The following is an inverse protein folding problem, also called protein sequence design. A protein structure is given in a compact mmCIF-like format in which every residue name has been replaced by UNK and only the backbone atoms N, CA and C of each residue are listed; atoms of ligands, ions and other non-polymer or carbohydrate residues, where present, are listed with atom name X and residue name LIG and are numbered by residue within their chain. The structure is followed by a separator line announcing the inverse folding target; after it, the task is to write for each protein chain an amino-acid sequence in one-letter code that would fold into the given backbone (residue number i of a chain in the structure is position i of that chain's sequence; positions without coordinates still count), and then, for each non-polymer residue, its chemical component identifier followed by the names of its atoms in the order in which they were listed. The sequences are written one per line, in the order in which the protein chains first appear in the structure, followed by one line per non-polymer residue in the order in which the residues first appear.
data_IF_711102448078
#
_entry.id   IF_711102448078
#
_cell.length_a   1.000
_cell.length_b   1.000
_cell.length_c   1.000
_cell.angle_alpha   90.00
_cell.angle_beta   90.00
_cell.angle_gamma   90.00
#
_symmetry.space_group_name_H-M   'P 1'
#
loop_
_entity.id
_entity.type
_entity.pdbx_description
1 polymer ?
#
# COMPACT_ATOMS: atom_id res chain seq x y z
N UNK A 1 -8.49 12.98 13.96
CA UNK A 1 -7.90 12.79 12.44
C UNK A 1 -7.22 11.04 12.56
N UNK A 2 -7.80 10.72 11.30
CA UNK A 2 -6.83 9.30 11.60
C UNK A 2 -5.60 9.57 11.32
N UNK A 3 -4.78 8.67 11.86
CA UNK A 3 -3.28 8.49 11.84
C UNK A 3 -2.80 7.29 10.97
N UNK A 4 -2.45 7.97 9.38
CA UNK A 4 -2.57 6.73 8.47
C UNK A 4 -0.49 5.60 9.16
N UNK A 5 -0.18 6.15 9.81
CA UNK A 5 0.96 5.26 10.20
C UNK A 5 0.74 4.13 10.99
N UNK A 6 -0.72 4.18 11.54
CA UNK A 6 -1.46 2.83 12.51
C UNK A 6 -1.80 1.91 11.45
N UNK A 7 -1.79 2.12 10.11
CA UNK A 7 -1.78 1.35 9.32
C UNK A 7 -0.92 0.69 8.14
N UNK A 8 0.37 1.16 8.61
CA UNK A 8 1.54 0.98 7.85
C UNK A 8 3.16 0.20 8.89
N UNK A 9 3.21 -0.71 8.63
CA UNK A 9 4.24 -1.04 9.59
C UNK A 9 5.50 -0.04 8.74
N UNK A 10 6.32 -0.10 9.56
CA UNK A 10 7.90 1.13 9.23
C UNK A 10 9.08 -0.12 8.46
N UNK A 11 9.21 -0.06 7.35
CA UNK A 11 10.46 -0.67 6.95
C UNK A 11 10.13 -1.05 5.22
N UNK A 12 10.95 -0.33 4.53
CA UNK A 12 11.65 -0.66 4.18
C UNK A 12 13.03 0.43 3.29
N UNK A 13 14.66 -0.63 3.28
CA UNK A 13 15.74 0.81 3.20
C UNK A 13 16.13 0.17 1.71
N UNK A 14 15.82 1.48 0.79
CA UNK A 14 16.46 1.67 -0.72
C UNK A 14 17.65 0.71 -0.97
N UNK A 15 17.76 -0.41 -1.52
CA UNK A 15 18.96 -1.44 -2.16
C UNK A 15 19.04 -2.25 -1.09
N UNK A 16 17.86 -3.04 -0.38
CA UNK A 16 18.01 -4.62 0.19
C UNK A 16 16.81 -5.12 -0.27
N UNK A 17 17.38 -6.29 -1.13
CA UNK A 17 16.79 -7.03 -1.35
C UNK A 17 15.27 -7.78 -0.46
N UNK A 18 14.31 -6.88 -0.36
CA UNK A 18 12.82 -7.54 0.44
C UNK A 18 12.26 -7.39 -0.49
N UNK A 19 11.62 -8.76 -0.14
CA UNK A 19 10.25 -9.51 -1.06
C UNK A 19 9.38 -8.83 -1.32
N UNK A 20 8.91 -8.25 -2.42
CA UNK A 20 7.09 -7.71 -2.23
C UNK A 20 7.26 -8.98 -2.63
N UNK A 21 5.68 -9.27 -1.89
CA UNK A 21 4.96 -10.43 -2.82
C UNK A 21 3.71 -9.73 -2.78
N UNK A 22 3.59 -10.32 -4.15
CA UNK A 22 1.87 -10.14 -4.84
C UNK A 22 1.33 -11.43 -4.89
N UNK A 23 -0.13 -11.08 -4.10
CA UNK A 23 -0.88 -12.25 -4.06
C UNK A 23 -1.74 -12.18 -5.79
N UNK A 24 -1.41 -13.11 -6.95
CA UNK A 24 -1.77 -12.83 -8.23
C UNK A 24 -2.79 -14.36 -7.65
N UNK A 25 -4.25 -14.15 -7.70
CA UNK A 25 -4.92 -15.38 -7.64
C UNK A 25 -4.47 -16.00 -7.65
N UNK A 26 -3.33 -17.38 -7.49
CA UNK A 26 -3.34 -18.46 -7.01
C UNK A 26 -1.85 -18.91 -6.30
N UNK A 27 -0.88 -17.58 -6.17
CA UNK A 27 0.64 -17.99 -5.26
C UNK A 27 1.25 -16.57 -4.77
N UNK A 28 1.57 -16.93 -3.71
CA UNK A 28 2.70 -15.61 -3.71
C UNK A 28 4.07 -15.77 -4.03
N UNK A 29 3.93 -15.01 -5.09
CA UNK A 29 5.55 -14.69 -5.74
C UNK A 29 5.87 -14.03 -5.51
N UNK A 30 7.36 -13.53 -5.26
CA UNK A 30 8.26 -12.17 -4.90
C UNK A 30 8.12 -11.56 -6.19
N UNK A 31 7.84 -10.68 -6.23
CA UNK A 31 7.07 -9.88 -7.27
C UNK A 31 7.78 -8.18 -6.86
N UNK A 32 8.74 -8.44 -6.57
CA UNK A 32 9.35 -6.53 -6.43
C UNK A 32 10.20 -6.43 -5.23
N UNK A 33 10.46 -4.86 -5.10
CA UNK A 33 10.99 -3.95 -3.86
C UNK A 33 9.71 -2.47 -3.48
N UNK A 34 10.19 -2.05 -2.48
CA UNK A 34 9.37 -1.24 -2.12
C UNK A 34 9.12 -0.39 -0.91
N UNK A 35 8.73 1.39 -0.78
CA UNK A 35 9.14 1.34 0.77
C UNK A 35 7.62 2.37 0.69
N UNK A 36 7.32 2.01 1.94
CA UNK A 36 6.48 3.62 2.52
C UNK A 36 7.10 4.90 3.26
N UNK A 37 6.91 5.95 2.61
CA UNK A 37 7.70 7.44 2.87
C UNK A 37 6.18 8.04 3.89
N UNK A 38 6.78 8.03 4.97
CA UNK A 38 5.91 8.83 5.84
C UNK A 38 6.53 10.41 6.05
N UNK A 39 5.31 10.75 5.60
CA UNK A 39 4.82 12.44 5.05
C UNK A 39 4.11 13.38 6.00
N UNK A 40 3.95 12.44 7.23
CA UNK A 40 3.03 13.24 8.37
C UNK A 40 1.47 12.29 8.61
N UNK A 41 1.52 12.67 9.80
CA UNK A 41 0.33 11.60 10.31
C UNK A 41 -1.42 11.59 9.60
N UNK A 42 -1.42 11.97 8.73
CA UNK A 42 -2.36 11.89 7.60
C UNK A 42 -1.53 11.46 6.16
N UNK A 43 -0.81 11.49 5.92
CA UNK A 43 0.02 11.60 4.78
C UNK A 43 1.19 10.93 4.20
N UNK A 44 1.24 9.46 3.05
CA UNK A 44 2.06 9.33 2.73
C UNK A 44 2.36 9.07 1.23
N UNK A 45 3.73 8.22 0.95
CA UNK A 45 3.80 7.66 0.02
C UNK A 45 4.43 6.23 -0.18
N UNK A 46 4.14 5.75 -1.34
CA UNK A 46 4.66 4.23 -1.66
C UNK A 46 5.68 4.75 -2.79
N UNK A 47 6.51 4.11 -2.78
CA UNK A 47 7.04 3.80 -4.33
C UNK A 47 7.81 2.32 -3.95
N UNK A 48 7.43 1.81 -5.00
CA UNK A 48 8.34 0.51 -5.36
C UNK A 48 7.84 0.13 -7.07
N UNK A 49 8.88 -1.31 -6.93
CA UNK A 49 8.72 -1.85 -8.60
C UNK A 49 8.01 -3.38 -7.98
N UNK A 50 7.23 -3.18 -9.70
CA UNK A 50 6.27 -4.61 -9.36
C UNK A 50 7.07 -5.45 -10.75
N UNK A 51 6.92 -7.18 -10.60
CA UNK A 51 7.49 -7.99 -11.85
C UNK A 51 6.66 -9.22 -11.61
N UNK A 52 5.41 -8.91 -11.55
CA UNK A 52 4.65 -10.08 -11.76
C UNK A 52 4.43 -10.64 -13.27
N UNK A 53 3.57 -11.72 -13.85
CA UNK A 53 3.35 -12.00 -15.04
C UNK A 53 2.01 -11.38 -15.17
N UNK A 54 1.53 -10.42 -14.80
CA UNK A 54 0.10 -9.65 -15.25
C UNK A 54 0.36 -8.37 -14.89
N UNK A 55 1.27 -7.97 -14.26
CA UNK A 55 1.31 -6.69 -13.97
C UNK A 55 3.33 -6.07 -13.70
N UNK A 56 3.97 -5.74 -14.80
CA UNK A 56 5.47 -5.38 -14.29
C UNK A 56 5.75 -4.20 -14.88
N UNK A 57 6.43 -3.09 -13.86
CA UNK A 57 6.93 -1.64 -13.58
C UNK A 57 6.99 -1.35 -12.25
N UNK A 58 6.92 0.41 -12.12
CA UNK A 58 6.64 1.04 -11.01
C UNK A 58 5.74 1.14 -10.94
N UNK A 59 5.08 1.25 -9.09
CA UNK A 59 4.28 1.46 -8.51
C UNK A 59 4.98 2.26 -7.71
N UNK A 60 4.41 3.46 -7.63
CA UNK A 60 3.68 5.14 -6.95
C UNK A 60 2.91 5.30 -6.31
N UNK A 61 2.15 5.36 -5.10
CA UNK A 61 1.27 5.95 -4.70
C UNK A 61 1.17 7.00 -3.73
N UNK A 62 0.39 8.47 -4.20
CA UNK A 62 0.38 9.31 -2.90
C UNK A 62 -1.04 9.20 -2.31
N UNK A 63 -0.88 9.43 -0.71
CA UNK A 63 -2.46 9.47 -0.02
C UNK A 63 -2.09 10.67 0.75
N UNK A 64 -3.10 11.33 1.09
CA UNK A 64 -3.38 12.00 2.14
C UNK A 64 -5.12 11.66 2.38
N UNK A 65 -5.37 11.66 4.24
CA UNK A 65 -6.52 11.37 5.06
C UNK A 65 -7.17 12.71 5.18
N UNK A 66 -8.04 13.49 5.05
CA UNK A 66 -8.63 14.36 5.00
C UNK A 66 -10.02 14.06 6.32
N UNK A 67 -10.32 15.21 6.63
CA UNK A 67 -11.66 15.15 7.98
C UNK A 67 -12.68 14.52 6.85
N UNK A 68 -13.67 13.95 7.51
CA UNK A 68 -15.21 13.81 7.12
C UNK A 68 -14.94 12.64 6.21
N UNK A 69 -13.98 11.40 6.10
CA UNK A 69 -13.56 10.37 5.92
C UNK A 69 -13.41 10.87 4.01
N UNK A 70 -12.72 11.56 3.76
CA UNK A 70 -12.35 12.05 2.40
C UNK A 70 -10.96 11.93 1.74
N UNK A 71 -10.52 10.85 0.53
CA UNK A 71 -8.86 11.08 0.95
C UNK A 71 -8.52 12.00 -0.49
N UNK A 72 -7.20 12.22 -0.35
CA UNK A 72 -6.96 12.51 -2.12
C UNK A 72 -5.87 11.46 -2.43
N UNK A 73 -5.69 10.80 -3.69
CA UNK A 73 -5.09 9.67 -3.78
C UNK A 73 -4.58 9.71 -5.70
N UNK A 74 -2.64 10.10 -5.38
CA UNK A 74 -2.73 9.69 -6.56
C UNK A 74 -1.70 8.05 -6.86
N UNK A 75 -2.09 7.70 -8.15
CA UNK A 75 -1.58 6.25 -8.55
C UNK A 75 -1.01 6.22 -9.48
N UNK A 76 0.48 6.00 -9.86
CA UNK A 76 0.95 6.22 -11.12
C UNK A 76 0.78 7.28 -11.82
N UNK A 77 0.81 8.09 -11.02
CA UNK A 77 0.87 9.83 -11.41
C UNK A 77 -0.67 10.28 -12.03
N UNK A 78 -1.72 9.28 -11.76
CA UNK A 78 -3.31 9.34 -12.06
C UNK A 78 -3.91 10.03 -10.69
N UNK A 79 -3.99 11.07 -10.55
CA UNK A 79 -4.75 11.50 -9.05
C UNK A 79 -6.45 11.13 -9.52
N UNK A 80 -6.65 10.55 -8.89
CA UNK A 80 -8.04 10.63 -8.08
C UNK A 80 -9.22 11.91 -8.09
N UNK A 81 -10.35 11.96 -9.33
CA UNK A 81 -11.52 12.81 -9.32
C UNK A 81 -12.10 13.02 -7.92
N UNK A 82 -12.21 11.55 -7.04
CA UNK A 82 -13.08 11.53 -6.09
C UNK A 82 -12.36 10.42 -5.04
N UNK A 83 -12.33 10.21 -3.97
CA UNK A 83 -12.02 9.29 -3.06
C UNK A 83 -12.22 9.61 -1.93
N UNK A 84 -12.71 8.49 -1.31
CA UNK A 84 -12.93 8.31 0.47
C UNK A 84 -12.32 7.31 1.42
N UNK A 85 -12.29 7.13 2.37
CA UNK A 85 -11.90 6.28 3.50
C UNK A 85 -12.48 5.79 4.41
N UNK A 86 -12.57 4.27 4.74
CA UNK A 86 -13.06 4.01 5.66
C UNK A 86 -11.69 3.30 6.27
N UNK A 87 -12.10 3.21 8.21
CA UNK A 87 -10.91 2.21 8.99
C UNK A 87 -12.14 1.51 9.80
N UNK A 88 -11.62 0.07 9.65
CA UNK A 88 -12.11 -0.95 10.71
C UNK A 88 -11.15 -1.67 10.98
N UNK A 89 -10.90 -1.42 12.74
CA UNK A 89 -9.79 -1.77 13.52
C UNK A 89 -8.66 -1.40 12.75
N UNK A 90 -7.48 -2.06 12.35
CA UNK A 90 -6.51 -1.75 11.91
C UNK A 90 -6.08 -2.00 10.32
N UNK A 91 -6.92 -2.11 9.46
CA UNK A 91 -7.64 -1.91 8.14
C UNK A 91 -7.88 -0.49 7.94
N UNK A 92 -7.63 0.22 6.60
CA UNK A 92 -7.48 1.33 6.17
C UNK A 92 -7.63 0.62 4.62
N UNK A 93 -8.92 1.31 4.07
CA UNK A 93 -9.99 0.85 2.82
C UNK A 93 -9.79 2.51 2.31
N UNK A 94 -9.35 2.79 1.24
CA UNK A 94 -9.74 3.33 0.72
C UNK A 94 -10.28 3.51 -1.14
N UNK A 95 -11.92 3.90 -1.37
CA UNK A 95 -12.51 4.18 -2.70
C UNK A 95 -11.94 4.97 -3.68
N UNK A 96 -11.22 5.04 -4.77
CA UNK A 96 -10.58 6.14 -5.50
C UNK A 96 -11.27 5.66 -6.92
N UNK A 97 -11.88 7.08 -7.65
CA UNK A 97 -12.12 7.19 -8.98
C UNK A 97 -11.31 7.45 -9.83
N UNK A 98 -10.16 7.03 -10.48
CA UNK A 98 -9.39 6.86 -11.26
C UNK A 98 -9.36 7.01 -12.42
N UNK A 99 -9.78 7.83 -13.71
CA UNK A 99 -10.37 7.99 -14.42
C UNK A 99 -11.68 7.48 -14.68
N UNK A 100 -12.15 6.81 -15.42
CA UNK A 100 -13.20 5.83 -15.55
C UNK A 100 -13.60 4.92 -15.02
N UNK A 101 -12.13 4.47 -13.74
CA UNK A 101 -12.49 3.19 -12.88
C UNK A 101 -12.74 3.60 -11.82
N UNK A 102 -13.26 2.85 -10.88
CA UNK A 102 -13.10 2.97 -9.61
C UNK A 102 -12.04 1.57 -8.91
N UNK A 103 -10.95 2.03 -7.97
CA UNK A 103 -10.35 1.76 -7.48
C UNK A 103 -10.19 1.38 -6.02
N UNK A 104 -10.28 0.29 -5.18
CA UNK A 104 -10.09 0.28 -3.97
C UNK A 104 -8.89 -0.38 -3.26
N UNK A 105 -8.02 0.59 -2.87
CA UNK A 105 -6.89 0.18 -1.67
C UNK A 105 -7.07 -0.14 -0.57
N UNK A 106 -6.73 -0.75 -0.09
CA UNK A 106 -6.29 -1.39 1.23
C UNK A 106 -4.95 -1.50 1.80
N UNK A 107 -4.71 -0.91 3.24
CA UNK A 107 -3.86 -1.14 3.66
C UNK A 107 -4.33 -1.97 5.17
N UNK A 108 -3.53 -3.29 5.42
CA UNK A 108 -3.64 -3.61 6.43
C UNK A 108 -2.42 -4.19 7.34
N UNK A 109 -2.13 -4.14 8.41
CA UNK A 109 -0.65 -4.76 9.00
C UNK A 109 -0.82 -6.15 8.97
N UNK A 110 0.36 -6.66 8.38
CA UNK A 110 0.44 -8.62 8.51
C UNK A 110 0.93 -9.23 9.21
N UNK A 111 0.60 -10.28 9.34
CA UNK A 111 0.79 -11.18 10.56
C UNK A 111 1.80 -11.79 10.93
N UNK A 112 2.60 -10.86 11.87
CA UNK A 112 3.28 -10.93 12.96
C UNK A 112 3.86 -9.84 13.42
N UNK A 113 3.53 -9.00 14.44
CA UNK A 113 4.56 -8.16 14.94
C UNK A 113 4.38 -6.73 14.83
N UNK A 114 3.57 -5.97 13.71
CA UNK A 114 3.37 -5.00 12.96
C UNK A 114 4.33 -4.25 12.44
N UNK A 115 5.29 -5.17 12.13
CA UNK A 115 6.37 -4.95 11.12
C UNK A 115 5.71 -5.16 9.43
N UNK A 116 4.77 -5.40 8.98
CA UNK A 116 4.83 -6.15 7.96
C UNK A 116 2.99 -4.94 7.38
N UNK A 117 2.92 -4.91 6.11
CA UNK A 117 1.97 -3.82 5.65
C UNK A 117 1.50 -4.82 4.05
N UNK A 118 0.32 -4.87 4.09
CA UNK A 118 -0.10 -5.30 3.02
C UNK A 118 -1.01 -4.12 2.21
N UNK A 119 -0.46 -3.61 1.19
CA UNK A 119 -0.95 -2.93 0.02
C UNK A 119 -2.01 -3.77 -1.07
N UNK A 120 -3.04 -3.47 -0.61
CA UNK A 120 -3.94 -4.08 -1.86
C UNK A 120 -4.92 -2.79 -2.82
N UNK A 121 -4.27 -3.51 -4.33
CA UNK A 121 -5.30 -2.35 -5.26
C UNK A 121 -5.89 -3.03 -5.94
N UNK A 122 -7.01 -2.64 -5.84
CA UNK A 122 -8.12 -3.67 -6.88
C UNK A 122 -8.91 -2.91 -7.86
N UNK A 123 -9.15 -3.40 -8.42
CA UNK A 123 -9.82 -2.69 -10.28
C UNK A 123 -9.80 -3.95 -11.36
N UNK A 124 -9.61 -3.69 -12.69
CA UNK A 124 -9.40 -3.82 -13.73
C UNK A 124 -7.84 -5.04 -13.63
N UNK A 125 -7.12 -4.37 -12.37
CA UNK A 125 -6.30 -5.73 -12.35
C UNK A 125 -6.14 -5.81 -10.86
N UNK A 126 -5.71 -6.38 -10.12
CA UNK A 126 -6.10 -6.65 -8.93
C UNK A 126 -4.17 -6.85 -8.65
N UNK A 127 -3.88 -5.78 -7.55
CA UNK A 127 -2.23 -5.99 -7.40
C UNK A 127 -2.33 -5.82 -5.88
N UNK A 128 -2.00 -7.17 -4.89
CA UNK A 128 -1.39 -7.09 -3.89
C UNK A 128 -0.06 -6.84 -3.36
N UNK A 129 0.37 -6.34 -2.65
CA UNK A 129 1.69 -5.98 -2.43
C UNK A 129 2.27 -6.15 -0.67
N UNK A 130 2.81 -6.97 -0.34
CA UNK A 130 3.05 -7.15 0.79
C UNK A 130 4.74 -6.83 1.28
N UNK A 131 4.73 -6.02 1.88
CA UNK A 131 5.68 -5.36 2.65
C UNK A 131 6.29 -6.14 3.82
N UNK A 132 7.10 -6.66 3.24
CA UNK A 132 8.27 -7.44 4.93
C UNK A 132 8.79 -6.56 5.21
N UNK A 133 9.58 -6.37 6.73
CA UNK A 133 10.49 -5.86 7.32
C UNK A 133 11.56 -5.96 7.14
N UNK A 134 12.87 -4.96 6.85
CA UNK A 134 13.97 -5.13 6.47
C UNK A 134 14.90 -6.49 7.19
N UNK A 135 14.25 -6.47 8.51
CA UNK A 135 15.01 -7.52 8.86
C UNK A 135 13.83 -8.30 10.00
N UNK A 136 13.77 -9.65 10.35
CA UNK A 136 13.43 -10.28 11.44
C UNK A 136 13.28 -9.53 12.42
N UNK A 137 12.31 -8.81 13.22
CA UNK A 137 12.81 -8.08 14.78
C UNK A 137 12.88 -9.42 15.26
N UNK A 138 14.76 -8.94 16.02
CA UNK A 138 15.22 -9.78 16.69
C UNK A 138 13.66 -10.11 18.07
N UNK A 139 13.58 -11.12 18.20
CA UNK A 139 12.82 -11.62 19.70
C UNK A 139 13.79 -11.35 20.34
N UNK A 140 13.42 -10.38 21.94
CA UNK A 140 14.11 -10.22 22.82
C UNK A 140 13.71 -11.18 23.81
#
# INVERSE_FOLDING_TARGET
MVDFRNFIGRGTAAGGKLNIFAKVVFAFVNVGNGEFIDLGSAQAAFKGKIDTVFYKGDLSLTLKLNEGGKAEVTLNGNRASEATYTTSGSKLTIEAKLGSNMQTITFEPGGKGNVETFLGVKGSQTIDVHLAPAEKPAVA
#
